data_IF_972006098698
#
_entry.id   IF_972006098698
#
_cell.length_a   1.000
_cell.length_b   1.000
_cell.length_c   1.000
_cell.angle_alpha   90.00
_cell.angle_beta   90.00
_cell.angle_gamma   90.00
#
_symmetry.space_group_name_H-M   'P 1'
#
loop_
_entity.id
_entity.type
_entity.pdbx_description
1 polymer ?
#
# COMPACT_ATOMS: atom_id res chain seq x y z
N UNK A 1 23.00 34.11 -39.10
CA UNK A 1 23.06 33.32 -38.00
C UNK A 1 21.85 33.75 -37.10
N UNK A 2 21.52 32.69 -37.56
CA UNK A 2 20.28 32.30 -36.20
C UNK A 2 20.73 31.46 -35.59
N UNK A 3 20.89 32.00 -34.00
CA UNK A 3 21.14 30.83 -32.51
C UNK A 3 20.05 30.13 -32.73
N UNK A 4 19.81 28.93 -32.84
CA UNK A 4 19.08 28.43 -32.69
C UNK A 4 19.18 27.09 -31.33
N UNK A 5 19.52 27.47 -30.12
CA UNK A 5 19.96 26.54 -29.49
C UNK A 5 18.45 25.98 -28.56
N UNK A 6 18.43 24.81 -28.55
CA UNK A 6 16.77 24.20 -28.19
C UNK A 6 17.41 24.35 -26.42
N UNK A 7 16.08 24.49 -25.99
CA UNK A 7 16.02 24.58 -24.43
C UNK A 7 16.68 23.15 -23.54
N UNK A 8 17.36 23.51 -22.88
CA UNK A 8 18.04 22.50 -22.07
C UNK A 8 17.33 22.22 -20.82
N UNK A 9 17.17 20.77 -20.95
CA UNK A 9 16.05 19.79 -20.25
C UNK A 9 16.19 20.34 -18.85
N UNK A 10 15.28 20.59 -17.86
CA UNK A 10 14.95 20.80 -16.65
C UNK A 10 15.39 19.93 -15.98
N UNK A 11 16.66 20.02 -15.11
CA UNK A 11 16.48 18.70 -14.11
C UNK A 11 15.38 18.64 -13.67
N UNK A 12 15.41 17.56 -13.41
CA UNK A 12 14.38 16.56 -12.62
C UNK A 12 14.84 16.99 -11.39
N UNK A 13 14.12 17.74 -10.23
CA UNK A 13 14.57 17.53 -8.96
C UNK A 13 14.61 16.50 -8.79
N UNK A 14 15.95 16.13 -7.78
CA UNK A 14 16.09 15.10 -6.76
C UNK A 14 15.48 15.34 -5.68
N UNK A 15 14.33 13.94 -5.35
CA UNK A 15 13.40 14.37 -4.18
C UNK A 15 14.51 14.18 -3.10
N UNK A 16 14.15 14.95 -2.40
CA UNK A 16 14.81 14.47 -0.93
C UNK A 16 14.49 12.87 -0.07
N UNK A 17 15.30 12.42 0.28
CA UNK A 17 14.83 10.84 0.56
C UNK A 17 14.35 11.51 2.20
N UNK A 18 13.02 10.47 1.67
CA UNK A 18 12.01 10.46 2.78
C UNK A 18 12.40 9.75 3.84
N UNK A 19 11.80 10.09 5.25
CA UNK A 19 12.15 10.02 6.42
C UNK A 19 12.02 8.26 6.43
N UNK A 20 12.70 7.52 6.62
CA UNK A 20 12.42 6.11 7.20
C UNK A 20 11.57 5.99 8.44
N UNK A 21 10.48 5.63 8.03
CA UNK A 21 9.47 5.68 9.90
C UNK A 21 9.38 4.45 10.54
N UNK A 22 10.02 3.52 9.29
CA UNK A 22 10.01 1.29 10.15
C UNK A 22 11.66 1.42 10.11
N UNK A 23 11.91 0.12 11.16
CA UNK A 23 12.83 -0.52 11.64
C UNK A 23 12.36 -0.15 13.48
N UNK A 24 13.79 -0.01 13.65
CA UNK A 24 13.81 -0.35 15.73
C UNK A 24 13.63 1.46 16.09
N UNK A 25 12.69 1.54 16.96
CA UNK A 25 12.53 2.75 17.67
C UNK A 25 12.83 2.39 19.05
N UNK A 26 13.84 3.42 19.67
CA UNK A 26 14.00 2.80 21.18
C UNK A 26 13.07 4.17 21.88
N UNK A 27 12.41 3.33 22.86
CA UNK A 27 11.55 3.99 23.63
C UNK A 27 11.69 3.21 25.26
N UNK A 28 12.25 4.39 26.00
CA UNK A 28 12.69 3.70 26.92
C UNK A 28 11.76 3.48 27.99
N UNK A 29 12.07 3.00 29.38
CA UNK A 29 10.80 3.00 30.43
C UNK A 29 10.19 4.24 30.83
N UNK A 30 8.99 4.24 31.07
CA UNK A 30 8.24 5.63 31.66
C UNK A 30 8.48 6.43 29.94
N UNK A 31 8.05 6.24 29.28
CA UNK A 31 8.38 6.86 27.79
C UNK A 31 7.26 6.45 26.71
N UNK A 32 7.08 7.61 25.96
CA UNK A 32 6.18 7.61 24.76
C UNK A 32 7.08 7.63 23.21
N UNK A 33 6.63 7.04 22.21
CA UNK A 33 6.96 7.88 20.73
C UNK A 33 5.23 8.07 20.21
N UNK A 34 5.61 8.81 19.55
CA UNK A 34 4.40 9.37 18.57
C UNK A 34 5.13 9.18 17.03
N UNK A 35 3.99 8.40 16.37
CA UNK A 35 4.35 7.80 15.18
C UNK A 35 3.01 8.54 14.18
N UNK A 36 3.65 9.44 13.28
CA UNK A 36 2.29 10.08 12.13
C UNK A 36 2.86 9.28 11.17
N UNK A 37 1.85 9.12 10.25
CA UNK A 37 1.53 8.21 9.11
C UNK A 37 0.74 8.46 8.10
N UNK A 38 0.78 10.03 7.66
CA UNK A 38 -0.26 10.49 6.80
C UNK A 38 -1.64 10.41 8.00
N UNK A 39 -2.93 9.87 7.31
CA UNK A 39 -3.66 9.82 8.57
C UNK A 39 -3.77 9.39 9.85
N UNK A 40 -2.84 8.23 9.84
CA UNK A 40 -2.49 7.54 11.19
C UNK A 40 -1.96 8.42 12.23
N UNK A 41 -2.56 8.33 13.43
CA UNK A 41 -1.14 8.53 14.56
C UNK A 41 -1.44 7.75 15.79
N UNK A 42 -0.27 7.35 15.69
CA UNK A 42 0.15 6.24 17.09
C UNK A 42 0.78 6.50 18.08
N UNK A 43 0.57 6.22 19.56
CA UNK A 43 1.28 6.24 20.46
C UNK A 43 2.05 5.20 20.86
N UNK A 44 3.66 5.04 21.23
CA UNK A 44 3.39 4.02 21.81
C UNK A 44 3.94 4.04 23.36
N UNK A 45 3.48 3.92 24.04
CA UNK A 45 4.17 4.24 25.52
C UNK A 45 4.60 2.63 26.15
N UNK A 46 6.06 3.00 26.88
CA UNK A 46 6.49 1.88 27.20
C UNK A 46 6.19 1.84 28.83
N UNK A 47 5.57 1.25 29.57
CA UNK A 47 4.81 1.01 30.99
C UNK A 47 6.19 -0.18 31.65
N UNK A 48 5.80 0.18 32.85
CA UNK A 48 6.73 -0.88 33.45
C UNK A 48 6.07 -2.12 33.58
N UNK A 49 6.38 -3.46 32.62
CA UNK A 49 5.50 -4.36 32.57
C UNK A 49 4.47 -3.99 31.54
N UNK A 50 4.35 -3.08 31.15
CA UNK A 50 2.88 -3.00 29.66
C UNK A 50 3.59 -2.13 28.32
N UNK A 51 3.35 -2.71 27.46
CA UNK A 51 3.12 -1.86 25.78
C UNK A 51 1.65 -1.26 26.36
N UNK A 52 1.45 -0.16 25.84
CA UNK A 52 0.40 0.63 25.52
C UNK A 52 0.26 1.41 24.26
N UNK A 53 -0.83 0.88 22.98
CA UNK A 53 -0.66 1.26 21.81
C UNK A 53 -1.98 2.14 22.16
N UNK A 54 -1.84 3.34 21.56
CA UNK A 54 -2.80 4.26 21.59
C UNK A 54 -3.25 4.79 19.96
N UNK A 55 -4.17 4.95 19.18
CA UNK A 55 -4.10 4.99 18.00
C UNK A 55 -5.41 5.74 17.85
N UNK A 56 -5.75 6.78 16.07
CA UNK A 56 -6.54 7.34 15.81
C UNK A 56 -6.27 7.33 14.40
N UNK A 57 -7.31 6.83 13.35
CA UNK A 57 -6.98 7.57 11.90
C UNK A 57 -8.16 8.53 11.33
N UNK A 58 -7.01 9.54 11.06
CA UNK A 58 -8.65 10.73 10.81
C UNK A 58 -8.59 9.93 9.02
N UNK A 59 -9.85 10.06 8.72
CA UNK A 59 -10.67 9.67 7.39
C UNK A 59 -10.30 9.95 6.13
N UNK A 60 -9.22 11.05 6.48
CA UNK A 60 -8.60 12.12 5.19
C UNK A 60 -7.41 11.81 4.99
N UNK A 61 -7.74 11.45 3.32
CA UNK A 61 -6.75 10.52 2.94
C UNK A 61 -5.22 11.70 2.15
N UNK A 62 -5.74 13.14 2.25
CA UNK A 62 -5.06 13.91 2.10
C UNK A 62 -3.82 14.29 2.96
N UNK A 63 -3.87 14.18 4.01
CA UNK A 63 -2.77 13.75 5.05
C UNK A 63 -1.70 13.68 5.03
N UNK A 64 -0.52 13.94 4.86
CA UNK A 64 1.05 13.32 4.25
C UNK A 64 2.07 13.67 5.62
N UNK A 65 1.30 14.03 6.61
CA UNK A 65 1.62 13.80 8.14
C UNK A 65 2.71 12.33 8.11
N UNK A 66 4.23 12.68 8.43
CA UNK A 66 5.45 11.79 8.30
C UNK A 66 6.54 12.04 9.26
N UNK A 67 6.29 11.42 10.55
CA UNK A 67 7.20 11.19 11.72
C UNK A 67 6.76 10.37 12.56
N UNK A 68 8.65 10.37 13.32
CA UNK A 68 8.72 9.83 14.68
C UNK A 68 8.95 10.47 15.66
N UNK A 69 8.78 10.68 16.93
CA UNK A 69 8.86 11.64 17.56
C UNK A 69 9.14 11.39 19.15
N UNK A 70 9.89 11.15 19.96
CA UNK A 70 9.73 11.16 21.40
C UNK A 70 9.04 12.17 22.13
N UNK A 71 8.03 11.39 23.26
CA UNK A 71 7.38 12.36 23.85
C UNK A 71 8.04 12.10 25.40
N UNK A 72 7.64 12.78 26.00
CA UNK A 72 8.09 13.10 27.66
C UNK A 72 6.94 13.01 28.18
N UNK A 73 5.41 12.81 27.67
CA UNK A 73 4.58 12.58 28.19
C UNK A 73 3.35 11.78 27.39
N UNK A 74 2.55 10.95 27.64
CA UNK A 74 1.52 10.05 26.66
C UNK A 74 0.05 11.28 26.49
N UNK A 75 -0.09 11.23 24.96
CA UNK A 75 -1.24 12.29 24.75
C UNK A 75 -2.24 11.56 25.33
N UNK A 76 -3.84 12.86 25.36
CA UNK A 76 -4.55 12.12 25.71
C UNK A 76 -5.21 11.01 25.17
N UNK A 77 -5.89 9.74 25.70
CA UNK A 77 -6.28 8.88 25.04
C UNK A 77 -8.21 8.57 24.34
N UNK A 78 -8.39 10.23 24.75
CA UNK A 78 -10.51 10.27 24.76
C UNK A 78 -10.30 10.25 23.01
N UNK A 79 -11.23 9.21 22.56
CA UNK A 79 -11.48 9.13 20.95
C UNK A 79 -10.61 8.47 20.49
N UNK A 80 -9.42 8.02 21.27
CA UNK A 80 -8.69 6.73 20.35
C UNK A 80 -9.18 5.49 20.93
N UNK A 81 -7.86 4.55 19.62
CA UNK A 81 -8.60 3.16 20.04
C UNK A 81 -7.34 2.99 20.97
N UNK A 82 -7.02 2.10 22.24
CA UNK A 82 -6.14 1.37 22.98
C UNK A 82 -6.68 0.12 22.75
N UNK A 83 -5.27 -0.53 22.94
CA UNK A 83 -4.75 -1.81 23.28
C UNK A 83 -3.73 -1.93 24.24
N UNK A 84 -3.19 -2.88 25.17
CA UNK A 84 -2.53 -3.14 26.26
C UNK A 84 -1.82 -4.68 25.97
N UNK A 85 -0.92 -4.32 26.18
CA UNK A 85 -0.04 -5.57 26.44
C UNK A 85 1.20 -6.14 27.56
N UNK A 86 0.55 -6.99 28.18
CA UNK A 86 1.49 -7.38 29.60
C UNK A 86 2.33 -8.01 28.92
N UNK A 87 3.99 -7.62 29.86
CA UNK A 87 5.13 -8.19 29.62
C UNK A 87 6.03 -8.18 30.82
N UNK A 88 6.53 -9.53 31.04
CA UNK A 88 7.18 -9.43 32.16
C UNK A 88 8.82 -8.90 32.10
N UNK A 89 9.01 -8.95 30.43
CA UNK A 89 10.25 -8.29 29.99
C UNK A 89 10.23 -6.84 29.86
N UNK A 90 11.90 -6.49 30.51
CA UNK A 90 12.26 -4.56 29.79
C UNK A 90 12.71 -5.00 28.47
N UNK A 91 11.48 -4.21 27.36
CA UNK A 91 12.04 -4.35 26.31
C UNK A 91 11.85 -2.42 25.82
N UNK A 92 12.77 -1.96 25.77
CA UNK A 92 12.86 -0.60 25.89
C UNK A 92 12.52 -0.62 24.19
N UNK A 93 12.30 -1.14 23.31
CA UNK A 93 12.11 -0.69 22.19
C UNK A 93 10.65 -1.37 21.53
N UNK A 94 10.63 -0.73 20.51
CA UNK A 94 9.91 -1.45 19.36
C UNK A 94 10.37 -1.70 17.95
N UNK A 95 10.02 -2.64 16.95
CA UNK A 95 9.86 -2.53 15.78
C UNK A 95 9.07 -2.27 14.68
N UNK A 96 8.84 -0.83 14.20
CA UNK A 96 7.66 -1.18 13.25
C UNK A 96 7.72 -1.15 12.07
N UNK A 97 7.23 -2.26 11.27
CA UNK A 97 7.20 -2.73 9.75
C UNK A 97 6.38 -2.53 8.64
N UNK A 98 6.31 -2.19 7.77
CA UNK A 98 5.80 -1.68 6.53
C UNK A 98 4.95 -2.96 6.40
N UNK A 99 3.71 -2.87 6.45
CA UNK A 99 3.14 -4.59 5.93
C UNK A 99 1.32 -3.69 4.73
N UNK A 100 1.74 -4.85 4.03
CA UNK A 100 0.47 -4.81 2.66
C UNK A 100 -0.61 -5.26 3.35
N UNK A 101 -1.99 -5.16 3.00
CA UNK A 101 -3.14 -5.46 3.46
C UNK A 101 -3.08 -6.99 3.39
N UNK A 102 -4.04 -7.27 4.22
CA UNK A 102 -4.21 -8.96 4.85
C UNK A 102 -5.15 -9.31 4.11
N UNK A 103 -5.86 -8.76 2.97
CA UNK A 103 -7.38 -8.40 2.26
C UNK A 103 -6.95 -8.39 0.64
N UNK A 104 -7.23 -8.69 -0.30
CA UNK A 104 -7.07 -8.34 -1.88
C UNK A 104 -8.09 -6.97 -1.81
N UNK A 105 -7.90 -5.96 -2.98
CA UNK A 105 -7.72 -4.68 -2.71
C UNK A 105 -8.70 -4.33 -3.89
N UNK A 106 -9.64 -3.71 -4.04
CA UNK A 106 -10.65 -3.43 -4.98
C UNK A 106 -10.03 -1.64 -5.06
N UNK A 107 -9.27 -1.88 -6.81
CA UNK A 107 -9.27 -0.35 -6.97
C UNK A 107 -10.39 0.22 -8.20
N UNK A 108 -11.24 1.26 -7.45
CA UNK A 108 -11.84 1.76 -8.25
C UNK A 108 -11.55 3.38 -9.21
N UNK A 109 -11.25 2.96 -10.63
CA UNK A 109 -11.20 4.73 -10.72
C UNK A 109 -12.28 5.34 -10.86
N UNK A 110 -11.89 6.98 -10.40
CA UNK A 110 -13.14 8.06 -10.34
C UNK A 110 -13.45 8.05 -11.62
N UNK A 111 -12.79 7.78 -12.84
CA UNK A 111 -13.86 7.77 -14.46
C UNK A 111 -12.94 6.11 -14.75
N UNK A 112 -13.72 5.41 -15.22
CA UNK A 112 -13.98 4.31 -15.98
C UNK A 112 -12.59 4.26 -16.97
N UNK A 113 -11.97 3.42 -16.80
CA UNK A 113 -11.16 3.13 -18.22
C UNK A 113 -11.53 2.43 -19.04
N UNK A 114 -11.55 3.10 -20.36
CA UNK A 114 -11.70 1.89 -21.60
C UNK A 114 -10.64 1.51 -22.33
N UNK A 115 -10.40 0.29 -22.30
CA UNK A 115 -9.13 -0.08 -22.65
C UNK A 115 -9.58 -0.43 -24.55
N UNK A 116 -8.86 0.02 -25.58
CA UNK A 116 -9.28 -0.53 -26.63
C UNK A 116 -9.00 -1.72 -27.33
N UNK A 117 -10.31 -2.26 -27.95
CA UNK A 117 -9.64 -3.91 -28.54
C UNK A 117 -7.79 -4.10 -29.03
N UNK A 118 -7.82 -4.90 -28.61
CA UNK A 118 -6.22 -5.16 -29.29
C UNK A 118 -5.01 -4.07 -28.50
N UNK A 119 -5.30 -3.59 -27.24
CA UNK A 119 -4.51 -2.65 -27.00
C UNK A 119 -3.74 -2.98 -25.64
N UNK A 120 -3.00 -2.27 -25.17
CA UNK A 120 -2.12 -2.48 -23.96
C UNK A 120 -1.99 -1.30 -23.02
N UNK A 121 -1.86 -1.09 -22.29
CA UNK A 121 -1.87 -0.51 -21.19
C UNK A 121 -1.14 -0.19 -19.52
N UNK A 122 -0.54 0.40 -19.51
CA UNK A 122 -0.16 0.30 -17.22
C UNK A 122 -0.96 1.27 -16.74
N UNK A 123 -1.40 1.05 -15.95
CA UNK A 123 -1.93 1.94 -14.73
C UNK A 123 -1.29 1.75 -13.40
N UNK A 124 -1.28 2.83 -12.33
CA UNK A 124 -0.17 2.53 -11.10
C UNK A 124 -1.45 3.02 -10.14
N UNK A 125 -1.59 1.95 -9.42
CA UNK A 125 -2.62 1.95 -8.29
C UNK A 125 -2.29 2.48 -6.97
N UNK A 126 -2.21 3.17 -6.16
CA UNK A 126 -1.28 3.36 -4.84
C UNK A 126 -2.27 2.99 -4.07
N UNK A 127 -1.93 2.55 -2.59
CA UNK A 127 -2.34 1.58 -1.81
C UNK A 127 -2.41 1.55 -0.24
N UNK A 128 -2.50 2.13 0.85
CA UNK A 128 -2.48 2.31 1.93
C UNK A 128 -1.63 0.77 2.41
N UNK A 129 -0.72 1.47 3.24
CA UNK A 129 0.34 0.64 4.35
C UNK A 129 -0.34 0.06 5.65
N UNK A 130 0.23 -1.03 5.93
CA UNK A 130 -0.41 -1.50 7.01
C UNK A 130 1.35 -1.59 7.77
N UNK A 131 1.08 -1.04 9.30
CA UNK A 131 2.07 -1.00 10.28
C UNK A 131 1.90 -2.21 11.27
N UNK A 132 3.26 -2.84 10.53
CA UNK A 132 3.08 -4.10 12.14
C UNK A 132 3.98 -3.54 12.73
N UNK A 133 3.30 -3.76 14.40
CA UNK A 133 4.27 -3.27 15.24
C UNK A 133 4.18 -4.30 16.58
N UNK A 134 6.04 -4.97 16.58
CA UNK A 134 6.54 -5.90 17.62
C UNK A 134 7.70 -5.60 18.58
N UNK A 135 7.83 -6.22 19.03
CA UNK A 135 8.82 -5.86 19.97
C UNK A 135 9.97 -5.94 19.45
N UNK A 136 11.36 -5.00 20.07
CA UNK A 136 12.17 -4.74 18.71
C UNK A 136 13.21 -6.28 19.08
N UNK A 137 13.25 -6.45 20.03
CA UNK A 137 14.05 -7.97 20.85
C UNK A 137 13.72 -9.52 20.82
N UNK A 138 12.52 -9.66 21.01
CA UNK A 138 11.73 -10.89 20.95
C UNK A 138 11.31 -10.72 19.67
N UNK A 139 10.58 -9.66 18.86
CA UNK A 139 9.86 -9.93 17.21
C UNK A 139 8.65 -10.13 18.07
N UNK A 140 8.03 -10.12 18.98
CA UNK A 140 6.80 -10.42 18.96
C UNK A 140 5.32 -9.57 18.51
N UNK A 141 4.51 -10.34 18.16
CA UNK A 141 3.54 -9.06 16.98
C UNK A 141 2.84 -8.36 18.25
N UNK A 142 2.29 -7.35 18.55
CA UNK A 142 1.71 -6.91 19.24
C UNK A 142 0.15 -6.28 18.44
N UNK A 143 0.59 -5.43 17.31
CA UNK A 143 -0.59 -5.29 16.76
C UNK A 143 -0.35 -4.73 15.90
N UNK A 144 -1.36 -4.76 14.46
CA UNK A 144 -0.81 -4.18 13.13
C UNK A 144 -2.12 -3.72 12.61
N UNK A 145 -2.23 -2.21 12.61
CA UNK A 145 -3.51 -1.51 11.65
C UNK A 145 -2.62 -0.53 10.73
N UNK A 146 -4.07 0.00 9.83
CA UNK A 146 -3.81 0.60 8.49
C UNK A 146 -3.52 1.50 8.78
N UNK A 147 -2.52 2.38 7.51
CA UNK A 147 -2.30 3.75 7.61
C UNK A 147 -3.61 4.84 7.47
N UNK A 148 -4.50 4.45 6.65
CA UNK A 148 -5.74 4.73 6.26
C UNK A 148 -6.45 3.48 6.11
N UNK A 149 -7.92 3.55 6.81
CA UNK A 149 -8.55 2.63 6.77
C UNK A 149 -9.53 2.53 5.75
N UNK A 150 -9.60 1.57 4.85
CA UNK A 150 -9.86 1.35 3.34
C UNK A 150 -11.72 0.66 3.64
N UNK A 151 -12.70 1.08 2.96
CA UNK A 151 -13.62 0.94 3.20
C UNK A 151 -13.67 -1.01 2.71
N UNK A 152 -15.09 -1.98 3.32
CA UNK A 152 -15.11 -3.42 3.16
C UNK A 152 -16.28 -3.22 1.74
N UNK A 153 -16.11 -4.45 0.92
CA UNK A 153 -16.62 -4.63 -0.06
C UNK A 153 -16.27 -6.56 -0.67
N UNK A 154 -17.62 -6.41 -1.28
CA UNK A 154 -17.87 -7.84 -1.85
C UNK A 154 -17.01 -7.41 -3.22
N UNK A 155 -16.25 -8.69 -3.68
CA UNK A 155 -15.88 -8.65 -4.96
C UNK A 155 -16.35 -9.65 -5.68
N UNK A 156 -17.70 -10.10 -6.68
CA UNK A 156 -18.32 -11.22 -7.02
C UNK A 156 -19.23 -10.92 -7.49
N UNK A 157 -20.03 -11.76 -8.52
CA UNK A 157 -21.58 -12.19 -9.04
C UNK A 157 -22.17 -11.86 -8.23
N UNK A 158 -22.38 -12.24 -7.16
CA UNK A 158 -23.81 -12.57 -6.33
C UNK A 158 -22.60 -12.08 -4.93
N UNK A 159 -23.90 -12.20 -3.77
CA UNK A 159 -23.45 -12.36 -2.50
C UNK A 159 -23.26 -13.19 -1.80
N UNK A 160 -23.56 -14.15 -2.83
CA UNK A 160 -22.98 -15.93 -2.29
C UNK A 160 -21.60 -16.20 -3.43
N UNK A 161 -21.29 -15.63 -3.87
CA UNK A 161 -20.05 -16.02 -4.86
C UNK A 161 -19.27 -14.80 -4.92
N UNK A 162 -17.88 -14.94 -4.55
CA UNK A 162 -17.27 -13.56 -4.34
C UNK A 162 -16.07 -14.21 -3.37
N UNK A 163 -15.54 -12.76 -3.15
CA UNK A 163 -14.47 -12.76 -1.74
C UNK A 163 -14.49 -11.12 -1.25
N UNK A 164 -14.60 -11.44 -0.26
CA UNK A 164 -14.43 -9.80 1.04
C UNK A 164 -12.79 -9.01 0.53
N UNK A 165 -13.20 -7.87 -0.10
CA UNK A 165 -12.16 -7.21 -0.22
C UNK A 165 -11.95 -6.26 0.96
N UNK A 166 -10.89 -5.07 0.30
CA UNK A 166 -10.58 -3.53 0.82
C UNK A 166 -11.33 -2.83 -0.58
N UNK A 167 -11.93 -1.60 -0.59
CA UNK A 167 -12.21 -0.93 -1.71
C UNK A 167 -11.48 0.58 -1.51
N UNK A 168 -11.21 0.96 -2.19
CA UNK A 168 -10.72 2.70 -2.29
C UNK A 168 -10.71 3.21 -3.66
N UNK A 169 -11.38 4.74 -3.42
CA UNK A 169 -11.81 5.19 -4.46
C UNK A 169 -9.95 5.89 -5.18
N UNK A 170 -9.66 5.46 -6.40
CA UNK A 170 -7.58 5.89 -6.65
C UNK A 170 -8.50 6.55 -8.22
N UNK A 171 -7.59 7.16 -8.53
CA UNK A 171 -7.38 8.13 -9.41
C UNK A 171 -6.79 7.65 -10.31
N UNK A 172 -6.33 6.14 -10.65
CA UNK A 172 -5.90 5.03 -11.85
C UNK A 172 -5.00 5.44 -12.75
N UNK A 173 -3.79 6.14 -12.28
CA UNK A 173 -3.11 6.94 -13.16
C UNK A 173 -2.82 6.22 -13.98
N UNK A 174 -2.49 6.84 -15.39
CA UNK A 174 -1.43 6.07 -16.48
C UNK A 174 0.07 6.48 -16.58
N UNK A 175 0.61 7.57 -15.42
CA UNK A 175 1.86 7.51 -15.06
C UNK A 175 1.92 7.72 -13.65
N UNK A 176 3.11 7.07 -13.26
CA UNK A 176 3.47 7.01 -11.75
C UNK A 176 3.45 8.56 -10.78
N UNK A 177 3.78 9.24 -11.89
CA UNK A 177 4.40 10.71 -11.12
C UNK A 177 2.90 11.55 -11.08
N UNK A 178 2.21 11.33 -11.79
CA UNK A 178 0.69 11.34 -11.44
C UNK A 178 -0.27 10.74 -9.71
N UNK A 179 0.56 10.04 -8.99
CA UNK A 179 0.23 9.44 -8.50
C UNK A 179 0.45 10.39 -6.98
N UNK A 180 -0.13 10.21 -6.51
CA UNK A 180 0.28 10.96 -4.56
C UNK A 180 1.62 9.67 -4.59
N UNK A 181 2.49 10.19 -4.16
CA UNK A 181 3.93 9.41 -4.05
C UNK A 181 4.08 9.50 -2.39
N UNK A 182 3.75 8.47 -1.38
CA UNK A 182 4.17 8.53 -0.25
C UNK A 182 4.32 7.25 0.50
N UNK A 183 5.24 7.62 1.41
CA UNK A 183 6.27 6.11 2.33
C UNK A 183 5.34 5.53 2.56
N UNK A 184 4.12 6.00 3.22
CA UNK A 184 2.80 4.85 3.81
C UNK A 184 1.96 4.48 2.99
N UNK A 185 2.19 4.61 1.75
CA UNK A 185 1.35 3.91 0.48
C UNK A 185 2.55 3.01 -0.33
N UNK A 186 1.98 1.91 -0.61
CA UNK A 186 2.24 0.85 -2.10
C UNK A 186 1.84 0.84 -3.41
N UNK A 187 2.69 1.21 -4.31
CA UNK A 187 2.29 1.57 -5.71
C UNK A 187 2.42 0.09 -6.40
N UNK A 188 1.27 -0.26 -6.93
CA UNK A 188 1.06 -1.48 -7.42
C UNK A 188 1.36 -1.07 -9.29
N UNK A 189 2.26 -1.40 -10.21
CA UNK A 189 1.95 -1.42 -11.35
C UNK A 189 1.00 -2.74 -12.19
N UNK A 190 -0.13 -2.55 -12.57
CA UNK A 190 -0.74 -3.19 -13.32
C UNK A 190 -0.39 -3.22 -14.55
N UNK A 191 -0.59 -3.93 -15.59
CA UNK A 191 -0.30 -4.06 -16.88
C UNK A 191 -1.75 -4.45 -17.49
N UNK A 192 -2.56 -3.93 -18.43
CA UNK A 192 -3.21 -4.24 -19.06
C UNK A 192 -3.17 -4.70 -20.32
N UNK A 193 -4.27 -5.83 -20.73
CA UNK A 193 -4.22 -6.34 -22.13
C UNK A 193 -5.31 -7.15 -22.86
N UNK A 194 -6.00 -5.92 -23.69
CA UNK A 194 -7.27 -6.00 -24.02
C UNK A 194 -6.63 -7.56 -25.52
N UNK A 195 -6.94 -8.49 -25.75
CA UNK A 195 -7.16 -9.64 -27.09
C UNK A 195 -8.05 -9.36 -27.93
N UNK A 196 -9.39 -9.46 -27.08
CA UNK A 196 -10.63 -8.77 -27.83
C UNK A 196 -10.91 -7.73 -28.87
N UNK A 197 -11.84 -7.59 -29.50
CA UNK A 197 -11.90 -6.66 -30.54
C UNK A 197 -12.61 -5.54 -29.90
N UNK A 198 -13.53 -5.82 -28.93
CA UNK A 198 -14.58 -4.68 -28.51
C UNK A 198 -14.00 -4.24 -26.81
N UNK A 199 -14.09 -3.09 -26.77
CA UNK A 199 -13.17 -2.14 -25.86
C UNK A 199 -13.48 -2.72 -24.44
N UNK A 200 -12.04 -3.23 -23.80
CA UNK A 200 -12.83 -3.51 -22.16
C UNK A 200 -12.82 -2.31 -21.52
N UNK A 201 -14.07 -2.43 -20.91
CA UNK A 201 -14.70 -0.98 -19.88
C UNK A 201 -13.88 -1.86 -18.20
N UNK A 202 -12.87 -0.82 -17.65
CA UNK A 202 -12.73 -1.36 -16.21
C UNK A 202 -13.23 0.11 -15.19
N UNK A 203 -14.24 -0.67 -14.76
CA UNK A 203 -15.01 0.16 -13.29
C UNK A 203 -14.22 -0.28 -11.62
N UNK A 204 -13.81 -1.61 -11.91
CA UNK A 204 -13.32 -2.06 -10.75
C UNK A 204 -12.26 -3.05 -10.62
N UNK A 205 -10.86 -2.71 -10.26
CA UNK A 205 -9.88 -4.03 -10.41
C UNK A 205 -9.49 -4.18 -9.22
N UNK A 206 -9.22 -5.55 -9.16
CA UNK A 206 -8.84 -6.44 -7.88
C UNK A 206 -7.43 -6.62 -7.85
N UNK A 207 -6.80 -6.25 -6.87
CA UNK A 207 -5.76 -6.40 -6.52
C UNK A 207 -5.33 -7.47 -5.80
N UNK A 208 -4.38 -8.81 -5.55
CA UNK A 208 -4.14 -9.76 -5.30
C UNK A 208 -3.28 -8.84 -3.79
N UNK A 209 -3.38 -8.09 -2.74
CA UNK A 209 -2.64 -7.57 -2.39
C UNK A 209 -1.58 -8.44 -1.16
N UNK A 210 -2.47 -9.41 -0.48
CA UNK A 210 -1.76 -10.38 0.32
C UNK A 210 -0.81 -10.99 -0.11
N UNK A 211 -0.61 -11.47 -1.99
CA UNK A 211 0.16 -12.37 -2.41
C UNK A 211 1.04 -11.43 -2.93
N UNK A 212 1.03 -10.29 -2.64
CA UNK A 212 2.55 -9.54 -3.26
C UNK A 212 3.48 -9.11 -2.60
N UNK A 213 4.80 -9.18 -2.81
CA UNK A 213 6.12 -8.54 -2.35
C UNK A 213 6.21 -7.50 -2.17
N UNK A 214 6.28 -6.29 -1.43
CA UNK A 214 6.70 -5.23 -0.88
C UNK A 214 8.21 -4.92 -1.14
N UNK A 215 8.33 -3.94 -1.73
CA UNK A 215 9.44 -3.50 -1.85
C UNK A 215 9.88 -2.10 -1.62
N UNK A 216 10.92 -1.45 -1.85
CA UNK A 216 11.13 0.15 -1.26
C UNK A 216 12.37 0.32 -2.13
N UNK A 217 11.83 1.32 -3.01
CA UNK A 217 13.04 2.12 -3.38
C UNK A 217 13.87 2.79 -3.39
N UNK A 218 14.93 4.20 -3.50
CA UNK A 218 16.50 4.68 -3.06
C UNK A 218 15.72 6.17 -2.62
N UNK A 219 14.68 6.22 -3.11
CA UNK A 219 14.24 7.43 -2.60
C UNK A 219 12.89 7.21 -1.46
N UNK A 220 12.68 5.87 -1.23
CA UNK A 220 11.88 6.08 0.00
C UNK A 220 10.56 5.19 -0.10
N UNK A 221 10.09 5.67 -1.88
CA UNK A 221 8.86 4.84 -1.64
C UNK A 221 8.81 3.15 -1.79
N UNK A 222 7.44 2.85 -1.38
CA UNK A 222 7.24 1.56 -1.58
C UNK A 222 6.16 1.25 -2.81
N UNK A 223 6.93 -0.15 -3.13
CA UNK A 223 6.60 -0.60 -4.49
C UNK A 223 6.16 -2.63 -4.25
N UNK A 224 5.16 -2.93 -5.12
CA UNK A 224 5.37 -4.17 -5.23
C UNK A 224 5.04 -5.15 -6.32
N UNK A 225 4.84 -6.11 -6.63
CA UNK A 225 5.07 -7.22 -7.84
C UNK A 225 4.05 -6.41 -9.18
N UNK A 226 4.74 -6.29 -10.08
CA UNK A 226 3.47 -5.37 -11.12
C UNK A 226 2.73 -6.90 -11.27
N UNK A 227 1.50 -6.53 -11.69
CA UNK A 227 0.39 -7.33 -11.92
C UNK A 227 -0.11 -7.26 -13.10
N UNK A 228 -0.23 -8.41 -14.09
CA UNK A 228 -0.74 -8.19 -15.80
C UNK A 228 -1.96 -8.99 -15.37
N UNK A 229 -3.01 -8.38 -16.54
CA UNK A 229 -4.27 -8.79 -16.36
C UNK A 229 -5.10 -8.45 -17.76
N UNK A 230 -5.06 -10.02 -18.18
CA UNK A 230 -5.56 -10.16 -19.96
C UNK A 230 -6.80 -10.31 -19.60
N UNK A 231 -7.74 -9.77 -20.77
CA UNK A 231 -8.56 -10.49 -21.58
C UNK A 231 -8.57 -11.30 -22.53
N UNK A 232 -9.28 -12.21 -22.77
CA UNK A 232 -9.07 -13.19 -24.01
C UNK A 232 -9.78 -12.39 -24.96
N UNK A 233 -10.13 -13.52 -26.23
CA UNK A 233 -10.51 -13.02 -27.38
C UNK A 233 -11.48 -13.50 -27.31
N UNK A 234 -12.45 -14.58 -26.39
CA UNK A 234 -13.54 -15.10 -26.21
C UNK A 234 -14.49 -14.19 -25.22
N UNK A 235 -14.02 -13.33 -24.33
CA UNK A 235 -14.24 -12.22 -23.45
C UNK A 235 -14.74 -12.60 -22.55
N UNK A 236 -14.72 -13.59 -22.33
CA UNK A 236 -15.44 -14.04 -20.64
C UNK A 236 -14.46 -14.04 -19.25
N UNK A 237 -13.23 -14.13 -19.38
CA UNK A 237 -12.29 -14.03 -18.73
C UNK A 237 -11.38 -13.40 -18.62
N UNK A 238 -10.68 -12.52 -17.21
CA UNK A 238 -9.41 -11.85 -17.45
C UNK A 238 -8.53 -12.58 -16.46
N UNK A 239 -7.11 -13.25 -17.15
CA UNK A 239 -6.51 -13.83 -16.49
C UNK A 239 -5.56 -13.07 -15.71
N UNK A 240 -5.46 -13.09 -14.69
CA UNK A 240 -4.01 -12.04 -14.00
C UNK A 240 -3.05 -12.84 -13.79
N UNK A 241 -1.81 -12.29 -13.67
CA UNK A 241 -0.25 -12.93 -13.49
C UNK A 241 0.56 -11.91 -12.61
N UNK A 242 0.67 -12.66 -11.33
CA UNK A 242 2.07 -11.42 -10.54
C UNK A 242 3.12 -12.04 -10.88
N UNK A 243 4.09 -10.52 -11.64
CA UNK A 243 5.54 -10.88 -12.02
C UNK A 243 6.29 -10.84 -10.99
N UNK A 244 7.25 -11.38 -11.13
CA UNK A 244 8.24 -12.02 -9.31
C UNK A 244 9.26 -11.04 -9.09
N UNK A 245 9.15 -9.74 -10.73
CA UNK A 245 10.42 -8.74 -10.15
C UNK A 245 9.38 -7.46 -10.33
N UNK A 246 10.21 -6.26 -8.87
CA UNK A 246 9.48 -5.34 -9.17
C UNK A 246 9.60 -4.46 -10.45
N UNK A 247 9.09 -3.36 -10.51
CA UNK A 247 8.62 -2.94 -11.85
C UNK A 247 9.69 -1.93 -12.16
N UNK A 248 10.35 -1.76 -13.75
CA UNK A 248 11.22 -0.85 -13.96
C UNK A 248 11.50 0.52 -13.73
N UNK A 249 10.58 1.02 -13.09
CA UNK A 249 10.17 2.59 -12.31
C UNK A 249 10.75 1.88 -10.83
N UNK A 250 10.89 1.29 -10.47
CA UNK A 250 11.60 1.08 -8.86
C UNK A 250 13.18 0.29 -8.91
N UNK A 251 13.58 0.73 -9.66
CA UNK A 251 15.12 0.44 -10.46
C UNK A 251 15.58 0.77 -9.25
N UNK A 252 16.44 -0.34 -8.90
CA UNK A 252 16.87 -0.53 -7.53
C UNK A 252 16.58 -0.98 -6.32
N UNK A 253 15.09 -1.25 -6.49
CA UNK A 253 14.76 -0.88 -5.68
C UNK A 253 14.54 -2.70 -4.23
N UNK A 254 14.80 -2.62 -3.05
CA UNK A 254 15.74 -3.79 -2.06
C UNK A 254 13.74 -4.40 -1.52
N UNK A 255 13.94 -6.14 -1.48
CA UNK A 255 12.78 -6.25 -0.95
C UNK A 255 12.57 -5.69 0.59
N UNK A 256 11.25 -5.20 0.52
CA UNK A 256 10.70 -5.16 2.20
C UNK A 256 10.47 -6.14 3.03
N UNK A 257 9.43 -6.65 2.58
CA UNK A 257 8.58 -7.32 3.19
C UNK A 257 7.92 -8.92 1.90
N UNK A 258 7.54 -9.75 2.81
CA UNK A 258 7.41 -11.12 1.86
C UNK A 258 5.75 -10.88 1.94
N UNK A 259 5.30 -11.77 0.73
CA UNK A 259 3.96 -12.13 0.87
C UNK A 259 3.11 -12.88 2.22
N UNK A 260 1.84 -11.77 2.05
CA UNK A 260 1.36 -12.96 3.61
C UNK A 260 0.66 -13.81 3.19
N UNK A 261 0.79 -14.44 2.10
CA UNK A 261 -0.21 -15.25 1.14
C UNK A 261 1.10 -16.08 0.17
N UNK A 262 1.43 -17.00 0.26
CA UNK A 262 2.20 -17.46 -0.86
C UNK A 262 1.61 -17.78 -1.88
N UNK A 263 2.22 -16.89 -2.99
CA UNK A 263 1.57 -17.15 -4.39
C UNK A 263 2.03 -18.89 -5.32
N UNK A 264 1.00 -19.70 -5.79
CA UNK A 264 1.44 -20.74 -6.27
C UNK A 264 1.60 -20.10 -7.90
N UNK A 265 2.06 -20.50 -8.85
CA UNK A 265 2.50 -19.69 -10.03
C UNK A 265 1.16 -20.02 -10.85
N UNK A 266 1.09 -19.29 -11.29
CA UNK A 266 -0.52 -18.90 -12.24
C UNK A 266 -1.54 -19.05 -11.35
N UNK A 267 -2.07 -17.82 -10.53
CA UNK A 267 -3.34 -17.54 -10.11
C UNK A 267 -4.52 -17.07 -11.02
N UNK A 268 -5.23 -18.14 -11.07
CA UNK A 268 -6.86 -17.90 -11.63
C UNK A 268 -7.08 -16.85 -10.54
N UNK A 269 -7.24 -15.65 -10.76
CA UNK A 269 -8.35 -14.68 -9.79
C UNK A 269 -8.95 -14.02 -10.66
N UNK A 270 -10.34 -13.98 -10.57
CA UNK A 270 -11.15 -12.96 -11.37
C UNK A 270 -10.89 -11.65 -10.91
N UNK A 271 -10.08 -11.17 -11.39
CA UNK A 271 -9.19 -9.47 -11.42
C UNK A 271 -9.95 -8.14 -12.11
N UNK A 272 -11.05 -8.74 -12.36
CA UNK A 272 -11.99 -7.72 -13.31
C UNK A 272 -13.39 -7.79 -12.84
N UNK A 273 -14.19 -6.87 -12.70
CA UNK A 273 -15.79 -6.64 -12.51
C UNK A 273 -16.16 -5.73 -13.17
N UNK A 274 -16.88 -6.76 -14.44
CA UNK A 274 -17.67 -5.91 -15.36
C UNK A 274 -18.82 -6.38 -15.18
N UNK A 275 -19.78 -4.98 -14.85
CA UNK A 275 -21.14 -5.32 -15.16
C UNK A 275 -21.15 -5.45 -16.88
N UNK A 276 -21.81 -7.00 -16.79
CA UNK A 276 -22.18 -7.00 -18.40
C UNK A 276 -23.71 -6.28 -18.12
N UNK A 277 -23.51 -4.91 -19.00
CA UNK A 277 -24.78 -4.69 -19.95
C UNK A 277 -25.69 -5.65 -20.83
#
# INVERSE_FOLDING_TARGET
MHDDSPPTPEAATASAPHLRWWGRHVVPEESCIRVALGPLTLNAHNLPQEWRLVWRTDGDPTVDALGVTLLDAPPDEAGCEVSRYVSTREEGALELLPALADRPMVARPDTPISLIGGDRASVYVSTPLWVDIRTADTRRKLLQIPSLRPSDTWFGPSTREGELCYAMRTRARLLPDLLQQHPVRAITRVDLHNKAADPLRIERLKLPVPMLHLYVDPDGLCWTNPVAVSRAHNGLLAELRIVSEPPPQAAGAEPLTRPRVPSRENVFVRALGAMLN
#
